data_IF_370067914197
#
_entry.id   IF_370067914197
#
_cell.length_a   1.000
_cell.length_b   1.000
_cell.length_c   1.000
_cell.angle_alpha   90.00
_cell.angle_beta   90.00
_cell.angle_gamma   90.00
#
_symmetry.space_group_name_H-M   'P 1'
#
loop_
_entity.id
_entity.type
_entity.pdbx_description
1 polymer ?
#
# COMPACT_ATOMS: atom_id res chain seq x y z
N UNK A 1 45.44 -20.35 -22.16
CA UNK A 1 46.01 -21.64 -21.43
C UNK A 1 46.25 -21.35 -19.93
N UNK A 2 45.13 -21.76 -19.35
CA UNK A 2 45.40 -21.24 -17.59
C UNK A 2 44.78 -22.86 -17.14
N UNK A 3 45.86 -23.13 -15.57
CA UNK A 3 45.71 -24.56 -14.92
C UNK A 3 43.95 -24.03 -14.69
N UNK A 4 43.24 -25.87 -13.66
CA UNK A 4 42.45 -25.61 -13.15
C UNK A 4 42.78 -26.39 -11.20
N UNK A 5 41.89 -25.58 -10.63
CA UNK A 5 41.50 -26.59 -9.34
C UNK A 5 41.06 -25.44 -8.08
N UNK A 6 40.20 -25.82 -7.42
CA UNK A 6 39.40 -27.19 -7.06
C UNK A 6 38.25 -27.03 -5.84
N UNK A 7 37.12 -27.71 -5.96
CA UNK A 7 36.05 -27.35 -5.28
C UNK A 7 36.45 -27.86 -3.84
N UNK A 8 35.84 -27.11 -2.96
CA UNK A 8 35.73 -27.83 -1.71
C UNK A 8 33.91 -27.73 -1.15
N UNK A 9 32.99 -28.85 -0.84
CA UNK A 9 31.93 -28.58 0.16
C UNK A 9 32.39 -29.17 1.59
N UNK A 10 31.71 -28.16 2.27
CA UNK A 10 31.98 -28.52 3.79
C UNK A 10 30.38 -27.97 3.92
N UNK A 11 29.47 -29.30 4.11
CA UNK A 11 28.31 -29.72 4.65
C UNK A 11 28.80 -29.49 6.42
N UNK A 12 28.20 -28.41 7.04
CA UNK A 12 28.02 -29.23 8.32
C UNK A 12 26.51 -29.20 8.77
N UNK A 13 26.90 -30.34 9.25
CA UNK A 13 26.37 -31.35 10.09
C UNK A 13 25.09 -30.48 11.23
N UNK A 14 23.58 -30.62 11.52
CA UNK A 14 23.16 -30.57 12.32
C UNK A 14 22.90 -31.31 13.20
N UNK A 15 23.16 -31.11 14.31
CA UNK A 15 23.11 -32.04 15.61
C UNK A 15 23.94 -31.40 17.30
N UNK A 16 23.24 -30.79 17.69
CA UNK A 16 23.44 -31.36 19.81
C UNK A 16 22.25 -30.37 20.00
N UNK A 17 21.71 -31.59 20.78
CA UNK A 17 19.85 -31.32 21.74
C UNK A 17 21.28 -31.02 23.35
N UNK A 18 21.24 -30.39 23.55
CA UNK A 18 20.87 -30.49 24.96
C UNK A 18 20.23 -29.62 26.01
N UNK A 19 19.08 -30.45 26.43
CA UNK A 19 18.42 -30.03 28.29
C UNK A 19 18.69 -30.30 29.25
N UNK A 20 19.10 -29.61 29.87
CA UNK A 20 18.59 -29.51 31.30
C UNK A 20 18.04 -28.54 32.15
N UNK A 21 16.84 -28.35 32.61
CA UNK A 21 16.89 -28.27 33.97
C UNK A 21 17.43 -26.56 34.23
N UNK A 22 15.95 -25.69 34.93
CA UNK A 22 16.00 -25.04 35.76
C UNK A 22 14.69 -25.02 36.59
N UNK A 23 14.57 -25.50 37.60
CA UNK A 23 13.98 -25.53 38.87
C UNK A 23 13.85 -24.40 39.36
N UNK A 24 12.55 -23.45 39.88
CA UNK A 24 12.24 -22.53 40.79
C UNK A 24 11.23 -22.16 40.92
N UNK A 25 10.27 -21.71 41.61
CA UNK A 25 8.95 -21.26 42.26
C UNK A 25 7.98 -20.07 41.36
N UNK A 26 6.81 -20.29 41.76
CA UNK A 26 5.92 -18.87 41.72
C UNK A 26 6.27 -18.03 42.98
N UNK A 27 5.63 -16.77 43.27
CA UNK A 27 3.96 -16.63 43.05
C UNK A 27 3.37 -15.66 42.24
N UNK A 28 2.59 -16.26 42.10
CA UNK A 28 1.72 -14.99 41.98
C UNK A 28 1.06 -13.90 41.49
N UNK A 29 1.27 -13.46 40.44
CA UNK A 29 0.38 -12.03 40.42
C UNK A 29 -1.56 -12.77 39.50
N UNK A 30 -2.22 -12.13 39.94
CA UNK A 30 -3.59 -12.36 39.76
C UNK A 30 -3.96 -12.11 38.48
N UNK A 31 -4.03 -12.83 37.50
CA UNK A 31 -4.27 -12.96 36.09
C UNK A 31 -5.72 -12.00 36.05
N UNK A 32 -5.79 -10.63 35.59
CA UNK A 32 -7.19 -10.10 35.61
C UNK A 32 -7.25 -10.82 33.68
N UNK A 33 -8.67 -10.89 34.33
CA UNK A 33 -9.28 -11.09 32.83
C UNK A 33 -9.42 -10.81 31.43
N UNK A 34 -8.54 -11.05 30.57
CA UNK A 34 -8.97 -9.99 29.24
C UNK A 34 -10.14 -9.52 29.03
N UNK A 35 -10.45 -7.73 29.25
CA UNK A 35 -11.56 -7.49 29.30
C UNK A 35 -11.89 -7.87 27.61
N UNK A 36 -13.28 -8.60 27.34
CA UNK A 36 -13.96 -8.35 26.55
C UNK A 36 -14.22 -7.14 26.56
N UNK A 37 -13.35 -6.14 24.95
CA UNK A 37 -13.89 -4.93 24.09
C UNK A 37 -15.39 -5.22 23.82
N UNK A 38 -16.20 -5.17 25.03
CA UNK A 38 -17.06 -4.93 23.79
C UNK A 38 -17.60 -4.34 22.84
N UNK A 39 -17.09 -5.13 21.57
CA UNK A 39 -17.86 -5.22 20.58
C UNK A 39 -19.39 -4.13 20.43
N UNK A 40 -18.87 -2.94 20.66
CA UNK A 40 -20.22 -2.06 20.83
C UNK A 40 -20.82 -1.87 19.55
N UNK A 41 -22.21 -2.95 19.90
CA UNK A 41 -23.44 -3.08 19.08
C UNK A 41 -23.97 -2.14 18.49
N UNK A 42 -24.07 -2.40 17.25
CA UNK A 42 -25.27 -1.88 15.86
C UNK A 42 -25.12 -2.90 15.21
N UNK A 43 -26.06 -3.70 14.30
CA UNK A 43 -27.41 -3.49 13.73
C UNK A 43 -27.41 -3.36 12.36
N UNK A 44 -27.55 -3.70 11.54
CA UNK A 44 -27.72 -3.65 9.91
C UNK A 44 -28.51 -2.36 9.73
N UNK A 45 -27.65 -0.73 10.10
CA UNK A 45 -27.93 0.33 9.97
C UNK A 45 -28.22 0.49 8.64
N UNK A 46 -29.19 0.20 7.52
CA UNK A 46 -29.67 0.89 6.26
C UNK A 46 -29.73 1.73 6.62
N UNK A 47 -28.74 3.12 6.65
CA UNK A 47 -28.09 4.60 6.86
C UNK A 47 -28.42 5.12 5.44
N UNK A 48 -29.06 5.28 4.35
CA UNK A 48 -28.65 6.64 3.70
C UNK A 48 -27.87 7.61 4.10
N UNK A 49 -26.99 7.14 4.97
CA UNK A 49 -25.66 8.61 4.77
C UNK A 49 -25.15 8.35 4.10
N UNK A 50 -24.53 10.06 3.17
CA UNK A 50 -24.60 9.98 1.92
C UNK A 50 -22.86 9.74 2.08
N UNK A 51 -22.32 8.60 1.85
CA UNK A 51 -21.20 7.95 1.80
C UNK A 51 -20.65 8.24 0.07
N UNK A 52 -19.65 9.24 0.37
CA UNK A 52 -19.13 9.29 -1.12
C UNK A 52 -18.85 8.48 -2.27
N UNK A 53 -19.56 8.21 -3.13
CA UNK A 53 -19.36 7.13 -4.23
C UNK A 53 -17.96 6.74 -4.63
N UNK A 54 -17.10 6.70 -4.18
CA UNK A 54 -15.39 6.08 -4.18
C UNK A 54 -15.51 6.03 -5.85
N UNK A 55 -16.11 4.65 -6.31
CA UNK A 55 -15.77 4.36 -7.55
C UNK A 55 -16.66 5.46 -8.32
N UNK A 56 -17.75 6.35 -8.60
CA UNK A 56 -18.11 7.07 -9.39
C UNK A 56 -17.33 8.25 -9.22
N UNK A 57 -16.46 8.87 -8.46
CA UNK A 57 -15.37 9.55 -8.21
C UNK A 57 -14.17 9.94 -9.68
N UNK A 58 -14.06 10.63 -10.41
CA UNK A 58 -13.29 10.76 -11.70
C UNK A 58 -11.54 10.59 -11.02
N UNK A 59 -10.96 9.07 -11.85
CA UNK A 59 -9.84 8.54 -11.86
C UNK A 59 -8.73 9.57 -11.46
N UNK A 60 -9.21 11.05 -12.14
CA UNK A 60 -7.88 12.23 -12.10
C UNK A 60 -8.11 12.57 -10.62
N UNK A 61 -8.92 12.25 -9.92
CA UNK A 61 -8.97 13.23 -8.49
C UNK A 61 -8.45 11.48 -7.55
N UNK A 62 -9.03 10.59 -8.02
CA UNK A 62 -8.04 8.95 -7.21
C UNK A 62 -6.68 9.34 -6.98
N UNK A 63 -6.06 9.68 -8.67
CA UNK A 63 -4.59 9.83 -8.69
C UNK A 63 -4.08 10.86 -7.86
N UNK A 64 -4.56 12.32 -7.85
CA UNK A 64 -4.14 13.48 -7.40
C UNK A 64 -4.24 12.85 -5.63
N UNK A 65 -5.09 12.54 -4.81
CA UNK A 65 -5.16 11.92 -3.81
C UNK A 65 -3.66 11.17 -3.55
N UNK A 66 -3.57 10.02 -4.06
CA UNK A 66 -2.76 8.98 -4.51
C UNK A 66 -1.79 9.72 -4.33
N UNK A 67 -1.35 10.85 -5.34
CA UNK A 67 0.26 12.11 -5.47
C UNK A 67 0.10 12.21 -3.90
N UNK A 68 -0.79 13.37 -3.76
CA UNK A 68 -0.85 14.11 -2.32
C UNK A 68 -0.58 13.43 -1.17
N UNK A 69 -0.97 11.90 -0.69
CA UNK A 69 -0.37 11.48 0.47
C UNK A 69 0.21 10.07 0.25
N UNK A 70 1.07 10.34 -0.80
CA UNK A 70 2.39 9.32 -1.19
C UNK A 70 1.59 7.37 -0.87
N UNK A 71 0.58 7.26 -1.06
CA UNK A 71 -0.38 5.97 -1.49
C UNK A 71 0.74 4.78 -2.05
N UNK A 72 1.35 3.64 -1.45
CA UNK A 72 2.20 2.81 -1.89
C UNK A 72 1.26 1.87 -2.79
N UNK A 73 0.20 2.29 -3.35
CA UNK A 73 -1.16 1.57 -4.61
C UNK A 73 -0.65 1.93 -5.90
N UNK A 74 -0.71 0.98 -6.79
CA UNK A 74 -0.33 1.38 -7.63
C UNK A 74 -1.20 1.97 -8.72
N UNK A 75 -0.76 2.62 -9.61
CA UNK A 75 -2.00 3.61 -10.55
C UNK A 75 -3.10 2.31 -11.17
N UNK A 76 -4.68 2.77 -11.06
CA UNK A 76 -5.40 2.26 -11.94
C UNK A 76 -5.44 2.28 -13.32
N UNK A 77 -5.77 1.27 -14.15
CA UNK A 77 -6.29 1.95 -15.32
C UNK A 77 -7.18 3.06 -15.50
N UNK A 78 -7.29 3.50 -16.61
CA UNK A 78 -8.06 4.72 -17.48
C UNK A 78 -9.39 4.26 -17.60
N UNK A 79 -9.38 2.47 -18.38
CA UNK A 79 -10.50 1.70 -18.55
C UNK A 79 -10.33 0.24 -18.83
N UNK A 80 -11.13 -0.37 -18.71
CA UNK A 80 -11.14 -1.43 -18.66
C UNK A 80 -10.49 -1.99 -20.07
N UNK A 81 -10.66 -1.76 -21.29
CA UNK A 81 -10.13 -2.07 -22.76
C UNK A 81 -8.67 -1.89 -23.06
N UNK A 82 -7.93 -0.37 -21.78
CA UNK A 82 -6.69 -0.05 -21.61
C UNK A 82 -6.02 -1.21 -20.77
N UNK A 83 -6.74 -1.60 -20.06
CA UNK A 83 -6.16 -2.64 -19.18
C UNK A 83 -5.66 -4.17 -20.15
N UNK A 84 -7.00 -4.90 -20.79
CA UNK A 84 -6.90 -5.91 -22.00
C UNK A 84 -5.58 -5.40 -22.82
N UNK A 85 -5.44 -3.75 -23.64
CA UNK A 85 -4.27 -4.00 -24.07
C UNK A 85 -3.07 -3.92 -23.85
N UNK A 86 -2.54 -2.71 -22.49
CA UNK A 86 -2.03 -3.18 -22.46
C UNK A 86 -1.52 -4.30 -21.11
N UNK A 87 -1.92 -4.75 -20.86
CA UNK A 87 -1.26 -6.42 -20.09
C UNK A 87 -1.13 -7.64 -21.23
N UNK A 88 -1.89 -7.21 -22.35
CA UNK A 88 -0.87 -7.89 -22.87
C UNK A 88 -0.52 -8.03 -24.41
N UNK A 89 -0.12 -7.04 -24.71
CA UNK A 89 0.66 -6.14 -25.88
C UNK A 89 1.75 -7.06 -26.02
N UNK A 90 2.45 -7.53 -27.31
CA UNK A 90 3.17 -8.19 -28.05
C UNK A 90 4.65 -7.19 -27.29
N UNK A 91 4.46 -6.05 -26.98
CA UNK A 91 5.69 -4.98 -26.72
C UNK A 91 6.18 -5.55 -25.15
N UNK A 92 5.40 -6.31 -24.24
CA UNK A 92 5.68 -7.22 -22.88
C UNK A 92 6.99 -8.84 -23.70
N UNK A 93 7.18 -8.80 -24.50
CA UNK A 93 7.79 -10.06 -25.35
C UNK A 93 8.67 -9.73 -26.18
N UNK A 94 9.29 -7.90 -25.88
CA UNK A 94 10.28 -7.22 -26.70
C UNK A 94 11.66 -8.10 -25.63
N UNK A 95 12.60 -8.04 -26.86
CA UNK A 95 14.33 -8.35 -25.47
C UNK A 95 14.18 -7.57 -24.55
N UNK A 96 14.07 -6.25 -24.37
CA UNK A 96 14.20 -5.20 -23.18
C UNK A 96 12.88 -5.56 -21.95
N UNK A 97 11.39 -6.05 -22.57
CA UNK A 97 11.11 -6.10 -21.15
C UNK A 97 11.43 -7.71 -20.95
N UNK A 98 11.75 -8.26 -21.59
CA UNK A 98 12.24 -9.77 -21.03
C UNK A 98 13.19 -9.70 -20.30
N UNK A 99 14.34 -8.73 -20.94
CA UNK A 99 15.67 -8.58 -19.66
C UNK A 99 15.52 -7.91 -18.85
N UNK A 100 14.22 -6.84 -18.97
CA UNK A 100 13.86 -6.13 -17.54
C UNK A 100 13.30 -6.83 -16.48
N UNK A 101 11.95 -7.99 -17.14
CA UNK A 101 11.46 -8.73 -15.84
C UNK A 101 12.48 -10.06 -15.50
N UNK A 102 13.77 -10.60 -16.27
CA UNK A 102 14.65 -11.71 -15.72
C UNK A 102 15.48 -10.34 -14.70
N UNK A 103 15.49 -9.02 -14.68
CA UNK A 103 16.67 -8.62 -13.84
C UNK A 103 15.95 -8.10 -12.86
N UNK A 104 14.25 -7.90 -12.87
CA UNK A 104 13.23 -8.14 -11.70
C UNK A 104 13.25 -9.07 -11.01
N UNK A 105 13.02 -10.66 -11.38
CA UNK A 105 12.98 -12.04 -10.85
C UNK A 105 14.51 -12.02 -10.26
N UNK A 106 15.57 -11.27 -10.69
CA UNK A 106 16.57 -11.92 -9.34
C UNK A 106 16.81 -11.19 -8.53
N UNK A 107 15.79 -9.89 -8.54
CA UNK A 107 15.64 -8.63 -6.69
C UNK A 107 14.48 -9.38 -6.16
N UNK A 108 13.68 -10.28 -6.03
CA UNK A 108 12.69 -10.26 -5.43
C UNK A 108 11.87 -12.06 -5.51
N UNK A 109 12.62 -12.23 -4.04
CA UNK A 109 11.54 -13.29 -3.47
C UNK A 109 10.14 -11.85 -2.87
N UNK A 110 10.59 -10.63 -2.99
CA UNK A 110 9.63 -10.07 -3.01
C UNK A 110 7.98 -9.66 -3.96
N UNK A 111 7.38 -11.06 -4.14
CA UNK A 111 6.27 -11.22 -4.94
C UNK A 111 5.35 -9.67 -5.43
N UNK A 112 5.65 -8.91 -4.57
CA UNK A 112 4.76 -7.65 -5.04
C UNK A 112 5.30 -6.79 -5.99
N UNK A 113 6.20 -6.50 -6.83
CA UNK A 113 6.52 -5.76 -7.82
C UNK A 113 6.86 -6.16 -8.90
N UNK A 114 5.88 -7.13 -8.99
CA UNK A 114 5.93 -7.20 -10.85
C UNK A 114 5.18 -6.03 -11.64
N UNK A 115 5.72 -6.00 -12.49
CA UNK A 115 5.02 -4.80 -13.73
C UNK A 115 3.55 -5.37 -14.19
N UNK A 116 3.10 -5.78 -13.25
CA UNK A 116 1.42 -6.06 -13.25
C UNK A 116 1.38 -4.49 -12.36
N UNK A 117 1.94 -3.49 -12.30
CA UNK A 117 1.76 -2.52 -11.22
C UNK A 117 0.56 -1.35 -11.45
N UNK A 118 -0.33 -2.00 -11.68
CA UNK A 118 -1.72 -1.50 -12.50
C UNK A 118 -3.23 -2.20 -11.82
N UNK A 119 -3.89 -1.26 -11.10
CA UNK A 119 -4.64 -1.98 -10.25
C UNK A 119 -6.65 -1.48 -10.93
N UNK A 120 -7.34 -2.27 -10.98
CA UNK A 120 -8.97 -1.93 -11.51
C UNK A 120 -9.05 -0.87 -10.57
N UNK A 121 -10.01 -0.17 -11.01
CA UNK A 121 -10.73 1.42 -10.97
C UNK A 121 -11.07 1.14 -9.56
N UNK A 122 -12.19 0.06 -9.56
CA UNK A 122 -12.59 -0.13 -8.48
C UNK A 122 -11.77 -0.42 -6.78
N UNK A 123 -10.76 -1.38 -7.50
CA UNK A 123 -9.55 -1.65 -6.39
C UNK A 123 -9.14 -0.31 -6.14
N UNK A 124 -8.81 0.49 -6.89
CA UNK A 124 -7.91 1.69 -6.17
C UNK A 124 -8.65 2.35 -5.39
N UNK A 125 -10.11 2.78 -5.79
CA UNK A 125 -11.40 3.29 -5.23
C UNK A 125 -11.14 2.55 -3.55
N UNK A 126 -11.41 1.33 -3.79
CA UNK A 126 -11.20 0.84 -2.26
C UNK A 126 -10.15 1.27 -1.36
N UNK A 127 -9.00 1.59 -1.62
CA UNK A 127 -7.71 1.39 -0.77
C UNK A 127 -7.46 3.18 -0.74
N UNK A 128 -8.05 3.84 -1.89
CA UNK A 128 -8.30 5.54 -1.61
C UNK A 128 -9.33 5.26 0.18
N UNK A 129 -10.28 5.08 -0.56
CA UNK A 129 -11.18 4.89 0.79
C UNK A 129 -10.92 4.37 2.25
N UNK A 130 -10.12 2.84 1.98
CA UNK A 130 -9.48 2.41 3.27
C UNK A 130 -8.49 3.61 3.97
N UNK A 131 -7.94 4.42 3.43
CA UNK A 131 -6.70 5.28 3.63
C UNK A 131 -7.27 6.26 3.98
N UNK A 132 -8.55 7.04 3.59
CA UNK A 132 -8.90 8.10 3.69
C UNK A 132 -10.00 8.10 5.32
N UNK A 133 -10.16 6.94 5.51
CA UNK A 133 -10.89 6.45 6.80
C UNK A 133 -9.98 6.44 7.77
N UNK A 134 -8.84 5.90 7.36
CA UNK A 134 -8.03 5.49 8.84
C UNK A 134 -7.11 6.94 9.04
N UNK A 135 -7.13 8.23 8.32
CA UNK A 135 -6.45 9.14 8.13
C UNK A 135 -6.18 10.09 9.34
N UNK A 136 -7.42 9.57 10.24
CA UNK A 136 -7.54 10.29 11.70
C UNK A 136 -7.34 11.76 11.74
N UNK A 137 -8.33 12.23 11.57
CA UNK A 137 -8.01 14.06 10.73
C UNK A 137 -8.78 14.46 12.24
N UNK A 138 -8.27 15.46 13.17
CA UNK A 138 -9.30 16.41 13.88
C UNK A 138 -9.90 17.61 13.38
N UNK A 139 -11.62 17.60 13.53
CA UNK A 139 -12.38 17.93 12.72
C UNK A 139 -12.10 19.56 12.84
N UNK A 140 -11.87 20.17 14.43
CA UNK A 140 -11.58 21.23 14.12
C UNK A 140 -10.53 22.50 13.82
N UNK A 141 -9.33 21.51 13.35
CA UNK A 141 -8.11 21.57 11.86
C UNK A 141 -9.06 21.67 10.74
N UNK A 142 -9.78 20.65 10.53
CA UNK A 142 -10.42 20.71 9.03
C UNK A 142 -11.32 21.68 8.83
N UNK A 143 -11.77 22.41 9.83
CA UNK A 143 -12.75 23.30 9.63
C UNK A 143 -11.93 24.39 9.03
N UNK A 144 -11.26 24.90 10.36
CA UNK A 144 -10.46 25.68 10.46
C UNK A 144 -9.57 26.16 8.74
N UNK A 145 -8.71 24.96 8.67
CA UNK A 145 -8.37 24.89 7.43
C UNK A 145 -8.72 25.16 5.55
N UNK A 146 -10.38 24.38 6.08
CA UNK A 146 -11.24 24.43 5.01
C UNK A 146 -11.44 25.99 4.87
N UNK A 147 -12.23 26.68 5.78
CA UNK A 147 -12.72 27.88 6.05
C UNK A 147 -11.26 29.08 5.59
N UNK A 148 -9.99 28.53 6.11
CA UNK A 148 -8.98 29.69 5.70
C UNK A 148 -9.00 29.48 4.11
N UNK A 149 -8.93 27.97 3.24
CA UNK A 149 -8.67 27.86 1.90
C UNK A 149 -9.48 28.55 1.09
N UNK A 150 -11.17 28.55 1.31
CA UNK A 150 -11.90 28.59 0.88
C UNK A 150 -11.96 30.46 0.48
N UNK A 151 -11.58 30.98 2.21
CA UNK A 151 -11.57 32.45 1.91
C UNK A 151 -10.61 32.86 1.22
N UNK A 152 -9.48 32.22 1.24
CA UNK A 152 -8.28 32.85 0.76
C UNK A 152 -8.30 32.71 -0.80
N UNK A 153 -8.77 31.60 -1.64
CA UNK A 153 -9.06 31.49 -3.26
C UNK A 153 -10.23 32.22 -3.67
N UNK A 154 -11.29 32.83 -2.84
CA UNK A 154 -12.11 33.97 -2.77
C UNK A 154 -11.32 35.36 -3.13
N UNK A 155 -10.11 35.42 -2.53
CA UNK A 155 -9.35 36.74 -2.62
C UNK A 155 -8.40 37.14 -3.49
N UNK A 156 -8.13 35.82 -4.49
CA UNK A 156 -7.89 35.85 -5.96
C UNK A 156 -6.37 35.62 -5.91
N UNK A 157 -5.49 35.17 -5.09
CA UNK A 157 -3.80 34.73 -4.94
C UNK A 157 -3.90 33.73 -5.55
N UNK A 158 -3.55 34.12 -6.59
CA UNK A 158 -3.57 32.85 -7.76
C UNK A 158 -2.09 32.37 -7.29
N UNK A 159 -1.53 31.01 -7.29
CA UNK A 159 -0.26 30.85 -7.67
C UNK A 159 0.19 30.99 -8.81
N UNK A 160 1.27 32.35 -8.77
CA UNK A 160 2.35 32.47 -10.25
C UNK A 160 3.33 31.29 -10.29
N UNK A 161 3.36 30.34 -11.03
CA UNK A 161 4.11 29.39 -11.31
C UNK A 161 5.48 30.78 -11.94
N UNK A 162 6.16 30.67 -10.97
CA UNK A 162 7.45 31.40 -11.06
C UNK A 162 8.56 30.43 -11.60
N UNK A 163 8.47 30.14 -12.36
CA UNK A 163 9.71 29.26 -13.25
C UNK A 163 11.35 30.23 -12.45
N UNK A 164 12.29 30.03 -11.87
CA UNK A 164 13.37 30.60 -11.50
C UNK A 164 14.29 29.98 -12.94
N UNK A 165 14.99 30.63 -13.49
CA UNK A 165 15.59 31.26 -15.11
C UNK A 165 16.54 30.13 -14.49
#
# INVERSE_FOLDING_TARGET
MAPPRHRTAAIQDDSRSEASSGTREYPKSKSRRPAKDKSVTSAPVEQDEPRLPWTDLPLDILHSYRHLHKLPTPSAYASDYSRIVLSQGVGLRSPTSLAARRAQSSRSSDSHRRGQDRVSKDQFALVVRRHFNSAGLSEQETIARFLYTVREERRGRQFRLRFQP
#
